data_IF_429669750368
#
_entry.id   IF_429669750368
#
_cell.length_a   1.000
_cell.length_b   1.000
_cell.length_c   1.000
_cell.angle_alpha   90.00
_cell.angle_beta   90.00
_cell.angle_gamma   90.00
#
_symmetry.space_group_name_H-M   'P 1'
#
loop_
_entity.id
_entity.type
_entity.pdbx_description
1 polymer ?
#
# COMPACT_ATOMS: atom_id res chain seq x y z
N UNK A 1 -4.82 14.36 15.18
CA UNK A 1 -5.32 13.59 16.02
C UNK A 1 -4.41 12.34 15.65
N UNK A 2 -4.07 11.13 16.10
CA UNK A 2 -3.73 9.89 15.53
C UNK A 2 -4.55 8.93 16.51
N UNK A 3 -5.46 8.15 15.71
CA UNK A 3 -5.01 7.97 14.46
C UNK A 3 -6.02 8.73 13.80
N UNK A 4 -6.26 9.39 12.23
CA UNK A 4 -6.97 10.09 12.09
C UNK A 4 -8.49 9.72 12.16
N UNK A 5 -8.55 8.30 11.68
CA UNK A 5 -9.71 7.67 11.58
C UNK A 5 -9.84 6.67 12.82
N UNK A 6 -10.47 7.03 13.84
CA UNK A 6 -11.35 6.12 14.79
C UNK A 6 -11.94 4.38 13.79
N UNK A 7 -12.47 4.66 12.98
CA UNK A 7 -12.77 3.47 12.62
C UNK A 7 -12.57 3.49 10.96
N UNK A 8 -11.19 2.80 10.58
CA UNK A 8 -10.74 2.92 8.62
C UNK A 8 -12.33 3.02 7.90
N UNK A 9 -12.34 3.95 7.27
CA UNK A 9 -13.46 3.95 6.17
C UNK A 9 -14.98 3.68 6.53
N UNK A 10 -15.22 3.72 8.08
CA UNK A 10 -16.07 3.57 8.62
C UNK A 10 -16.79 1.97 8.83
N UNK A 11 -16.19 1.13 7.39
CA UNK A 11 -16.25 -0.55 7.65
C UNK A 11 -15.12 -1.17 7.58
N UNK A 12 -14.20 -1.89 8.22
CA UNK A 12 -13.50 -2.84 8.62
C UNK A 12 -13.63 -3.45 8.06
N UNK A 13 -14.45 -4.22 7.78
CA UNK A 13 -14.11 -5.46 6.64
C UNK A 13 -15.29 -4.85 5.40
N UNK A 14 -15.05 -3.94 4.75
CA UNK A 14 -15.21 -3.57 3.13
C UNK A 14 -14.10 -3.76 2.31
N UNK A 15 -14.28 -3.67 1.21
CA UNK A 15 -12.97 -3.68 0.21
C UNK A 15 -12.05 -2.82 0.59
N UNK A 16 -10.83 -3.36 1.12
CA UNK A 16 -9.51 -2.39 1.56
C UNK A 16 -8.52 -2.97 1.37
N UNK A 17 -7.25 -1.71 0.31
CA UNK A 17 -6.32 -2.46 0.32
C UNK A 17 -5.35 -2.67 1.20
N UNK A 18 -5.55 -2.33 2.37
CA UNK A 18 -5.20 -2.92 3.75
C UNK A 18 -4.90 -4.38 3.12
N UNK A 19 -6.30 -5.11 3.49
CA UNK A 19 -6.85 -6.25 3.99
C UNK A 19 -5.93 -7.32 2.38
N UNK A 20 -6.21 -6.88 1.34
CA UNK A 20 -5.95 -7.92 0.18
C UNK A 20 -4.23 -8.02 0.06
N UNK A 21 -3.46 -7.58 -0.15
CA UNK A 21 -2.30 -7.89 -0.08
C UNK A 21 -1.99 -8.32 1.29
N UNK A 22 -2.36 -8.35 2.72
CA UNK A 22 -1.98 -9.16 3.59
C UNK A 22 -2.17 -10.83 3.54
N UNK A 23 -3.25 -10.78 2.75
CA UNK A 23 -4.06 -12.18 2.63
C UNK A 23 -3.50 -12.96 1.33
N UNK A 24 -3.14 -12.48 0.65
CA UNK A 24 -2.31 -12.45 -0.60
C UNK A 24 -0.76 -12.92 -0.57
N UNK A 25 -0.19 -12.21 0.86
CA UNK A 25 0.87 -12.68 1.08
C UNK A 25 1.05 -13.72 1.97
N UNK A 26 0.14 -13.94 2.98
CA UNK A 26 -0.41 -15.42 4.05
C UNK A 26 -0.37 -16.28 2.99
N UNK A 27 -1.39 -16.47 1.79
CA UNK A 27 -1.05 -17.47 0.58
C UNK A 27 0.11 -18.30 0.39
N UNK A 28 1.35 -16.62 -0.65
CA UNK A 28 2.08 -17.01 -0.86
C UNK A 28 3.14 -17.75 -0.20
N UNK A 29 3.14 -16.89 1.31
CA UNK A 29 3.93 -17.31 2.28
C UNK A 29 3.76 -19.27 2.81
N UNK A 30 2.19 -19.35 2.87
CA UNK A 30 2.01 -20.57 2.96
C UNK A 30 2.60 -21.81 1.95
N UNK A 31 2.30 -21.53 0.54
CA UNK A 31 2.82 -22.13 -0.56
C UNK A 31 3.96 -21.90 -0.54
N UNK A 32 5.09 -21.17 0.05
CA UNK A 32 6.38 -21.70 0.15
C UNK A 32 6.54 -22.05 1.43
N UNK A 33 6.04 -22.05 2.42
CA UNK A 33 6.06 -22.82 3.24
C UNK A 33 6.13 -25.31 3.03
N UNK A 34 5.03 -25.07 2.24
CA UNK A 34 4.53 -26.42 1.65
C UNK A 34 5.90 -26.86 0.61
N UNK A 35 6.48 -26.15 0.02
CA UNK A 35 7.67 -26.14 -1.15
C UNK A 35 8.95 -26.27 -0.23
N UNK A 36 9.01 -26.00 0.97
CA UNK A 36 10.21 -25.92 1.75
C UNK A 36 9.81 -25.90 3.48
N UNK A 37 9.83 -27.01 3.43
CA UNK A 37 9.44 -27.26 5.58
C UNK A 37 10.07 -26.68 5.99
N UNK A 38 11.84 -26.60 5.93
CA UNK A 38 12.28 -26.35 6.81
C UNK A 38 13.07 -24.80 7.04
N UNK A 39 12.28 -24.03 5.93
CA UNK A 39 12.56 -22.84 5.88
C UNK A 39 10.83 -21.85 6.24
N UNK A 40 10.57 -21.76 7.11
CA UNK A 40 9.75 -20.94 7.33
C UNK A 40 9.86 -19.32 7.20
N UNK A 41 8.82 -18.86 6.72
CA UNK A 41 8.81 -17.36 6.95
C UNK A 41 8.15 -16.62 8.22
N UNK A 42 8.65 -16.93 9.23
CA UNK A 42 7.85 -16.77 10.47
C UNK A 42 7.54 -15.45 10.96
N UNK A 43 9.01 -14.45 10.61
CA UNK A 43 8.43 -13.24 10.70
C UNK A 43 7.64 -12.51 9.68
N UNK A 44 7.22 -12.67 8.64
CA UNK A 44 6.75 -12.45 7.71
C UNK A 44 5.36 -12.90 8.03
N UNK A 45 4.89 -13.95 8.80
CA UNK A 45 3.57 -14.41 8.77
C UNK A 45 3.14 -13.94 9.86
N UNK A 46 4.16 -13.84 11.19
CA UNK A 46 3.66 -13.40 12.71
C UNK A 46 3.34 -12.15 12.27
N UNK A 47 3.95 -11.23 11.68
CA UNK A 47 3.68 -9.52 11.61
C UNK A 47 2.18 -9.26 10.55
N UNK A 48 2.19 -10.28 9.51
CA UNK A 48 1.18 -9.78 9.07
C UNK A 48 0.24 -10.77 9.58
N UNK A 49 -0.09 -11.51 10.22
CA UNK A 49 -1.38 -11.72 11.39
C UNK A 49 -1.35 -11.05 12.50
N UNK A 50 -0.64 -9.97 13.02
CA UNK A 50 -0.45 -9.07 13.55
C UNK A 50 -1.19 -7.63 13.21
N UNK A 51 -0.57 -7.38 12.15
CA UNK A 51 -1.41 -6.10 11.56
C UNK A 51 -3.13 -6.48 10.85
N UNK A 52 -3.02 -7.58 10.84
CA UNK A 52 -4.98 -7.98 10.26
C UNK A 52 -5.47 -8.40 11.40
N UNK A 53 -5.35 -8.89 12.60
CA UNK A 53 -5.71 -8.79 13.81
C UNK A 53 -5.81 -7.17 14.78
N UNK A 54 -4.82 -6.75 14.45
CA UNK A 54 -4.74 -4.89 14.81
C UNK A 54 -5.73 -4.37 14.24
N UNK A 55 -5.89 -4.36 12.67
CA UNK A 55 -6.60 -3.71 11.65
C UNK A 55 -8.40 -4.37 12.57
N UNK A 56 -8.19 -5.48 11.96
CA UNK A 56 -9.71 -5.87 12.14
C UNK A 56 -10.49 -6.22 13.63
N UNK A 57 -9.21 -6.57 14.69
CA UNK A 57 -10.54 -6.31 15.90
C UNK A 57 -9.87 -5.36 16.94
N UNK A 58 -8.41 -4.49 16.62
CA UNK A 58 -8.23 -3.75 17.91
C UNK A 58 -8.74 -2.20 17.79
N UNK A 59 -8.28 -1.74 16.39
CA UNK A 59 -8.27 -0.74 15.91
C UNK A 59 -9.87 0.13 16.14
N UNK A 60 -10.81 -0.72 16.19
CA UNK A 60 -12.46 -0.50 16.61
C UNK A 60 -12.60 -0.22 18.06
N UNK A 61 -11.98 -0.45 18.66
CA UNK A 61 -12.39 -0.28 20.05
C UNK A 61 -10.54 0.42 20.44
N UNK A 62 -9.54 0.05 20.35
CA UNK A 62 -8.95 0.80 20.83
C UNK A 62 -7.89 1.29 19.46
N UNK A 63 -7.91 2.88 18.97
CA UNK A 63 -7.75 3.38 17.89
C UNK A 63 -6.26 3.77 17.92
N UNK A 64 -5.89 4.13 19.06
CA UNK A 64 -4.50 4.29 18.88
C UNK A 64 -3.71 3.25 19.04
N UNK A 65 -4.00 2.29 19.89
CA UNK A 65 -2.83 0.75 20.06
C UNK A 65 -3.04 0.11 18.36
N UNK A 66 -4.29 0.29 18.10
CA UNK A 66 -4.56 -0.90 17.36
C UNK A 66 -3.74 -0.38 15.62
N UNK A 67 -3.94 0.83 15.37
CA UNK A 67 -3.15 1.68 14.38
C UNK A 67 -1.69 1.50 14.56
N UNK A 68 -1.21 1.51 15.42
CA UNK A 68 -0.06 1.56 16.24
C UNK A 68 0.89 -0.60 15.78
N UNK A 69 -0.21 -1.25 16.33
CA UNK A 69 -0.13 -2.50 15.92
C UNK A 69 -0.25 -3.05 14.52
N UNK A 70 -1.10 -1.92 13.91
CA UNK A 70 -1.07 -2.50 12.69
C UNK A 70 0.03 -1.79 11.69
N UNK A 71 0.43 -0.59 11.92
CA UNK A 71 1.63 -0.38 11.28
C UNK A 71 2.83 -0.85 11.25
N UNK A 72 3.24 -1.28 12.94
CA UNK A 72 3.99 -1.75 13.79
C UNK A 72 4.19 -3.39 12.72
N UNK A 73 3.05 -4.21 12.54
CA UNK A 73 2.86 -5.65 11.94
C UNK A 73 3.32 -5.57 10.11
N UNK A 74 2.67 -4.34 9.39
CA UNK A 74 3.25 -4.06 8.21
C UNK A 74 4.34 -3.93 8.13
N UNK A 75 4.93 -2.97 8.51
CA UNK A 75 6.65 -3.15 9.17
C UNK A 75 7.48 -3.68 9.67
N UNK A 76 6.63 -4.73 10.21
CA UNK A 76 7.79 -6.10 10.48
C UNK A 76 7.62 -6.88 9.36
N UNK A 77 6.18 -7.07 8.11
CA UNK A 77 6.39 -7.79 7.15
C UNK A 77 7.09 -7.65 6.29
N UNK A 78 7.62 -6.20 6.03
CA UNK A 78 8.27 -5.44 5.21
C UNK A 78 9.28 -6.11 5.40
N UNK A 79 10.43 -5.35 6.81
CA UNK A 79 11.49 -6.29 6.68
C UNK A 79 11.87 -7.74 7.09
N UNK A 80 10.80 -8.36 7.32
CA UNK A 80 10.68 -9.85 7.10
C UNK A 80 11.06 -10.15 5.87
N UNK A 81 10.15 -9.85 5.03
CA UNK A 81 10.42 -9.92 3.19
C UNK A 81 11.74 -9.43 2.46
N UNK A 82 12.16 -8.38 3.28
CA UNK A 82 13.50 -7.89 2.77
C UNK A 82 14.99 -8.98 3.72
N UNK A 83 14.35 -9.30 4.60
CA UNK A 83 15.34 -10.16 5.72
C UNK A 83 15.46 -11.64 4.95
N UNK A 84 14.54 -12.17 4.16
CA UNK A 84 13.83 -13.17 3.70
C UNK A 84 14.24 -13.79 2.33
N UNK A 85 15.70 -13.75 2.00
CA UNK A 85 16.41 -14.23 0.63
C UNK A 85 16.07 -16.32 0.19
N UNK A 86 15.53 -16.35 1.09
CA UNK A 86 15.97 -18.03 0.89
C UNK A 86 15.07 -18.41 0.25
N UNK A 87 14.63 -17.91 -0.10
CA UNK A 87 12.91 -17.86 -1.21
C UNK A 87 13.10 -17.77 -2.54
N UNK A 88 14.19 -16.69 -2.95
CA UNK A 88 14.50 -16.14 -4.19
C UNK A 88 13.80 -14.97 -4.29
N UNK A 89 14.54 -14.07 -4.42
CA UNK A 89 14.27 -12.81 -5.45
C UNK A 89 12.86 -12.40 -5.47
N UNK A 90 11.75 -13.21 -6.39
CA UNK A 90 10.69 -13.42 -6.65
C UNK A 90 9.88 -12.91 -5.56
N UNK A 91 9.82 -14.29 -4.52
CA UNK A 91 9.26 -13.96 -3.44
C UNK A 91 9.48 -12.32 -2.46
N UNK A 92 10.75 -12.17 -2.65
CA UNK A 92 10.61 -10.66 -1.51
C UNK A 92 10.59 -10.00 -1.98
N UNK A 93 10.39 -9.81 -3.69
CA UNK A 93 9.90 -8.45 -4.23
C UNK A 93 8.39 -8.72 -3.66
N UNK A 94 7.56 -9.83 -4.23
CA UNK A 94 6.62 -9.86 -3.70
C UNK A 94 5.99 -9.49 -2.72
N UNK A 95 6.47 -10.14 -1.50
CA UNK A 95 6.17 -9.91 0.12
C UNK A 95 6.33 -8.06 0.39
N UNK A 96 7.62 -7.52 -0.39
CA UNK A 96 7.83 -6.35 -0.47
C UNK A 96 6.88 -5.21 -0.63
N UNK A 97 6.02 -5.36 -2.01
CA UNK A 97 5.52 -4.94 -3.10
C UNK A 97 4.01 -4.93 -2.24
N UNK A 98 3.69 -6.13 -1.95
CA UNK A 98 2.05 -6.15 -0.90
C UNK A 98 2.07 -5.41 0.43
N UNK A 99 3.43 -6.04 1.39
CA UNK A 99 3.37 -5.30 2.35
C UNK A 99 3.30 -3.51 2.25
N UNK A 100 4.00 -2.78 1.06
CA UNK A 100 3.71 -1.51 0.82
C UNK A 100 2.42 -0.83 0.32
N UNK A 101 1.84 -2.04 -0.09
CA UNK A 101 0.77 -1.45 -0.60
C UNK A 101 -0.45 -1.34 0.59
N UNK A 102 -0.40 -2.64 1.49
CA UNK A 102 -0.87 -2.33 3.23
C UNK A 102 0.01 -1.43 3.72
N UNK A 103 1.12 -0.93 3.43
CA UNK A 103 1.37 0.05 4.59
C UNK A 103 0.79 1.62 3.70
N UNK A 104 0.52 1.68 2.70
CA UNK A 104 -0.12 2.81 1.40
C UNK A 104 -1.58 3.25 2.43
N UNK A 105 -1.93 2.25 2.83
CA UNK A 105 -3.80 2.30 2.86
C UNK A 105 -3.55 2.35 4.61
N UNK A 106 -2.85 1.94 5.38
CA UNK A 106 -2.44 2.29 7.24
C UNK A 106 -2.28 3.20 7.42
N UNK A 107 -1.57 3.85 6.20
CA UNK A 107 -0.89 5.25 6.82
C UNK A 107 -1.90 5.93 6.19
N UNK A 108 -2.62 6.08 5.50
CA UNK A 108 -3.61 7.07 5.18
C UNK A 108 -5.06 7.17 6.10
N UNK A 109 -5.21 6.20 6.96
CA UNK A 109 -6.17 5.99 7.58
C UNK A 109 -5.77 6.39 9.11
N UNK A 110 -4.17 6.09 9.29
CA UNK A 110 -3.63 6.68 10.65
C UNK A 110 -3.33 8.09 10.92
N UNK A 111 -2.61 8.20 9.29
CA UNK A 111 -2.22 9.60 9.16
C UNK A 111 -3.25 10.94 8.65
N UNK A 112 -4.33 10.63 7.83
CA UNK A 112 -5.09 11.71 6.73
C UNK A 112 -4.54 12.31 6.17
N UNK A 113 -3.49 11.39 5.62
CA UNK A 113 -2.52 11.83 4.22
C UNK A 113 -2.95 10.99 3.34
N UNK A 114 -2.76 11.73 2.26
CA UNK A 114 -2.87 11.48 0.99
C UNK A 114 -2.28 10.01 0.38
N UNK A 115 -3.08 9.01 -0.29
CA UNK A 115 -1.69 8.03 -0.68
C UNK A 115 -2.13 7.87 -2.09
N UNK A 116 -0.74 7.57 -2.58
CA UNK A 116 -1.09 6.82 -3.90
C UNK A 116 -2.61 5.72 -4.27
N UNK A 117 -2.64 4.76 -4.05
CA UNK A 117 -3.67 3.44 -4.09
C UNK A 117 -4.31 3.90 -3.26
N UNK A 118 -5.05 4.51 -2.05
CA UNK A 118 -6.19 4.95 -1.95
C UNK A 118 -6.72 6.19 -2.94
N UNK A 119 -6.18 6.76 -3.50
CA UNK A 119 -6.89 7.65 -4.66
C UNK A 119 -7.17 6.89 -5.92
N UNK A 120 -6.46 5.67 -6.42
CA UNK A 120 -6.79 4.83 -6.92
C UNK A 120 -7.55 3.88 -6.72
N UNK A 121 -7.97 3.62 -5.42
CA UNK A 121 -9.41 3.05 -4.78
C UNK A 121 -10.55 4.01 -4.90
N UNK A 122 -10.32 5.04 -4.61
CA UNK A 122 -11.41 6.02 -5.24
C UNK A 122 -11.96 6.17 -6.36
N UNK A 123 -11.02 6.15 -7.39
CA UNK A 123 -10.91 6.25 -8.60
C UNK A 123 -11.86 5.09 -9.29
N UNK A 124 -11.41 3.71 -8.53
CA UNK A 124 -12.03 2.51 -8.84
C UNK A 124 -13.27 2.42 -8.43
N UNK A 125 -13.95 2.38 -7.14
CA UNK A 125 -14.50 2.84 -6.84
C UNK A 125 -15.71 3.43 -7.43
N UNK A 126 -15.48 5.21 -7.84
CA UNK A 126 -16.46 5.69 -8.68
C UNK A 126 -16.54 5.41 -9.84
N UNK A 127 -16.05 4.50 -10.81
CA UNK A 127 -16.16 3.52 -12.15
C UNK A 127 -17.04 2.51 -11.88
N UNK A 128 -17.11 1.67 -10.72
CA UNK A 128 -17.58 0.98 -10.54
C UNK A 128 -18.94 0.77 -9.99
N UNK A 129 -19.52 2.07 -8.93
CA UNK A 129 -20.89 2.66 -8.84
C UNK A 129 -21.46 3.68 -9.84
N UNK A 130 -20.62 3.43 -10.84
CA UNK A 130 -21.14 4.38 -12.32
C UNK A 130 -20.88 5.82 -12.11
N UNK A 131 -20.77 6.36 -11.18
CA UNK A 131 -20.71 7.74 -10.47
C UNK A 131 -20.09 8.19 -11.92
N UNK A 132 -19.81 9.10 -12.06
CA UNK A 132 -19.03 9.86 -12.93
C UNK A 132 -18.17 10.79 -12.12
N UNK A 133 -17.02 9.95 -12.39
CA UNK A 133 -15.55 10.90 -11.42
C UNK A 133 -15.48 12.16 -11.96
N UNK A 134 -15.41 13.14 -11.36
CA UNK A 134 -15.27 14.49 -11.93
C UNK A 134 -13.82 14.18 -12.38
N UNK A 135 -13.39 14.06 -13.56
CA UNK A 135 -12.02 14.11 -13.67
C UNK A 135 -11.34 15.56 -13.44
N UNK A 136 -11.29 15.77 -12.06
CA UNK A 136 -10.14 16.39 -11.60
C UNK A 136 -9.22 17.34 -12.30
N UNK A 137 -9.47 18.38 -13.43
CA UNK A 137 -8.66 18.84 -14.25
C UNK A 137 -8.39 20.31 -13.20
N UNK A 138 -8.57 20.45 -12.13
CA UNK A 138 -8.35 21.21 -11.39
C UNK A 138 -7.35 21.10 -9.79
N UNK A 139 -7.02 19.18 -10.05
CA UNK A 139 -5.97 18.92 -9.24
C UNK A 139 -4.22 18.33 -9.72
N UNK A 140 -4.63 18.05 -11.12
CA UNK A 140 -3.01 18.17 -11.29
C UNK A 140 -3.34 19.56 -11.20
N UNK A 141 -2.65 20.16 -10.02
CA UNK A 141 -1.33 21.64 -9.55
C UNK A 141 -0.54 20.97 -10.41
N UNK A 142 0.08 21.89 -11.36
CA UNK A 142 1.23 21.92 -12.19
C UNK A 142 2.30 21.03 -11.07
N UNK A 143 3.11 20.34 -11.45
CA UNK A 143 4.27 19.81 -10.28
C UNK A 143 5.08 20.44 -10.19
N UNK A 144 5.29 21.85 -10.70
CA UNK A 144 5.52 23.04 -10.24
C UNK A 144 5.16 23.54 -8.91
N UNK A 145 4.24 23.59 -8.51
CA UNK A 145 3.40 24.46 -8.19
C UNK A 145 2.91 23.66 -6.97
N UNK A 146 3.33 21.94 -6.89
CA UNK A 146 3.09 21.26 -5.85
C UNK A 146 4.54 20.97 -5.08
N UNK A 147 5.37 21.34 -6.04
CA UNK A 147 6.91 20.89 -5.50
C UNK A 147 7.40 22.53 -4.84
N UNK A 148 6.64 23.87 -5.61
CA UNK A 148 7.06 25.13 -4.90
C UNK A 148 6.08 25.22 -3.19
N UNK A 149 4.98 24.50 -3.17
CA UNK A 149 3.71 24.67 -2.12
C UNK A 149 4.72 23.79 -0.78
N UNK A 150 5.83 22.18 -1.39
CA UNK A 150 6.50 21.57 -0.56
C UNK A 150 7.74 22.30 0.00
N UNK A 151 8.04 22.99 -0.93
CA UNK A 151 9.42 24.00 -0.66
C UNK A 151 9.15 24.96 0.22
N UNK A 152 8.24 25.38 0.17
CA UNK A 152 7.23 26.88 0.87
C UNK A 152 7.42 26.08 2.31
N UNK A 153 6.55 25.37 2.71
CA UNK A 153 6.19 24.33 4.08
C UNK A 153 7.79 23.78 4.36
N UNK A 154 8.30 23.37 3.68
CA UNK A 154 9.81 22.65 4.42
C UNK A 154 11.06 23.77 4.54
N UNK A 155 11.22 25.30 4.04
CA UNK A 155 11.27 25.96 4.05
C UNK A 155 11.31 27.09 5.11
N UNK A 156 10.16 26.81 5.77
CA UNK A 156 9.76 27.82 6.96
C UNK A 156 10.17 27.01 8.29
N UNK A 157 9.87 25.97 8.36
CA UNK A 157 10.12 24.51 9.71
C UNK A 157 11.37 23.74 10.00
N UNK A 158 12.36 23.92 9.38
CA UNK A 158 13.69 23.12 9.59
C UNK A 158 14.71 23.33 10.03
N UNK A 159 15.53 23.62 11.18
CA UNK A 159 16.29 23.55 10.97
C UNK A 159 17.80 23.17 10.15
N UNK A 160 19.12 23.56 10.13
CA UNK A 160 20.01 23.53 8.99
C UNK A 160 19.61 22.03 9.28
N UNK A 161 19.70 20.93 8.54
CA UNK A 161 20.22 19.54 8.31
C UNK A 161 21.69 19.36 7.54
N UNK A 162 22.87 18.60 8.33
CA UNK A 162 23.55 18.01 6.96
C UNK A 162 23.20 17.73 5.74
N UNK A 163 23.74 17.87 4.48
CA UNK A 163 23.36 17.72 3.04
C UNK A 163 23.83 16.16 3.02
N UNK A 164 22.69 15.50 3.26
CA UNK A 164 22.56 13.76 2.68
C UNK A 164 22.95 13.71 1.20
N UNK A 165 23.49 12.95 0.45
CA UNK A 165 23.60 12.49 -0.85
C UNK A 165 22.42 12.57 -1.87
N UNK A 166 22.25 12.89 -2.77
CA UNK A 166 21.02 12.77 -3.65
C UNK A 166 20.34 11.60 -3.79
N UNK A 167 19.37 11.01 -2.70
CA UNK A 167 18.47 10.05 -3.52
C UNK A 167 17.41 10.44 -4.31
N UNK A 168 17.56 11.35 -5.27
CA UNK A 168 16.70 11.48 -6.63
C UNK A 168 16.50 10.09 -6.94
N UNK A 169 14.83 10.05 -7.20
CA UNK A 169 14.11 9.18 -8.70
C UNK A 169 13.65 7.64 -7.65
N UNK A 170 13.88 7.13 -6.23
CA UNK A 170 14.01 5.68 -6.25
C UNK A 170 11.88 5.95 -6.15
N UNK A 171 11.01 6.82 -5.83
CA UNK A 171 9.53 6.70 -5.13
C UNK A 171 9.30 6.87 -7.14
N UNK A 172 9.87 7.68 -7.60
CA UNK A 172 9.70 8.04 -9.31
C UNK A 172 9.64 6.49 -10.31
N UNK A 173 11.12 6.14 -9.85
CA UNK A 173 10.99 4.75 -10.85
C UNK A 173 10.20 3.35 -10.23
N UNK A 174 9.58 3.27 -9.14
CA UNK A 174 8.99 2.44 -8.10
C UNK A 174 7.50 2.32 -9.15
N UNK A 175 7.04 3.63 -8.93
CA UNK A 175 5.46 3.84 -9.90
C UNK A 175 5.68 3.35 -11.11
N UNK A 176 6.54 4.34 -11.68
CA UNK A 176 6.38 4.06 -13.46
C UNK A 176 6.42 2.64 -13.57
N UNK A 177 7.73 1.49 -12.57
CA UNK A 177 7.79 0.31 -12.81
C UNK A 177 6.36 -0.79 -12.64
N UNK A 178 5.80 -0.42 -11.66
CA UNK A 178 4.47 -0.89 -11.46
C UNK A 178 3.46 -0.60 -12.07
N UNK A 179 3.60 0.49 -13.07
CA UNK A 179 2.45 0.78 -13.86
C UNK A 179 2.48 -0.18 -15.67
N UNK A 180 3.83 0.04 -15.62
CA UNK A 180 4.46 -0.89 -16.89
C UNK A 180 3.96 -2.56 -16.52
N UNK A 181 4.41 -2.86 -15.23
CA UNK A 181 4.31 -4.40 -15.00
C UNK A 181 2.90 -4.77 -15.31
N UNK A 182 2.16 -3.78 -14.54
CA UNK A 182 0.24 -3.66 -14.27
C UNK A 182 -0.58 -3.43 -16.07
N UNK A 183 0.11 -2.69 -17.12
CA UNK A 183 0.30 -2.81 -18.37
C UNK A 183 0.34 -4.01 -19.37
N UNK A 184 1.25 -4.81 -18.78
CA UNK A 184 2.01 -6.44 -19.52
C UNK A 184 1.09 -7.24 -19.29
N UNK A 185 0.10 -6.96 -18.03
CA UNK A 185 -0.99 -8.40 -17.98
C UNK A 185 -1.93 -8.60 -18.57
N UNK A 186 -1.98 -9.96 -19.32
CA UNK A 186 -2.98 -10.08 -19.83
C UNK A 186 -4.67 -9.93 -19.88
N UNK A 187 -4.91 -9.63 -18.78
CA UNK A 187 -5.85 -9.71 -18.07
C UNK A 187 -6.90 -8.06 -18.42
N UNK A 188 -6.34 -7.11 -19.51
CA UNK A 188 -6.82 -6.12 -20.07
C UNK A 188 -7.23 -6.10 -21.73
N UNK A 189 -6.66 -7.10 -21.95
CA UNK A 189 -7.10 -7.91 -23.91
C UNK A 189 -8.83 -7.74 -23.36
N UNK A 190 -9.77 -6.84 -24.17
CA UNK A 190 -11.41 -6.48 -24.68
C UNK A 190 -11.38 -7.51 -25.25
N UNK A 191 -12.51 -8.98 -24.71
CA UNK A 191 -12.65 -9.51 -25.73
C UNK A 191 -14.11 -8.82 -26.48
N UNK A 192 -13.40 -8.77 -27.41
CA UNK A 192 -14.72 -7.81 -28.65
C UNK A 192 -15.26 -9.29 -29.29
N UNK A 193 -15.64 -10.32 -28.94
CA UNK A 193 -16.62 -11.27 -29.95
C UNK A 193 -17.38 -10.93 -30.12
N UNK A 194 -17.93 -10.62 -31.40
CA UNK A 194 -19.02 -10.27 -32.02
C UNK A 194 -19.51 -11.71 -32.09
N UNK A 195 -21.41 -11.78 -31.72
CA UNK A 195 -22.11 -12.80 -31.75
C UNK A 195 -22.64 -12.48 -32.76
N UNK A 196 -22.42 -13.51 -34.17
CA UNK A 196 -23.19 -13.33 -35.29
C UNK A 196 -24.74 -13.90 -34.86
N UNK A 197 -25.93 -13.12 -35.55
CA UNK A 197 -26.94 -13.43 -35.47
C UNK A 197 -27.14 -14.75 -36.62
#
# INVERSE_FOLDING_TARGET
MFPAETLPDGALFGPHHFLYPLYAMLFLAARKWDLHPRKEPVLVVASALLALFAWAHVWKYYPVFGATMALAGVCGTILGGLLTWRYGRRFQIAVVGLGLAALDDAVSHAFGVWTPLDHLWGVWWAIYHGERVPVVAESVRDPATALADLQSAVGESLPALPALPALGDLPTLLVAGAVRALARLPILAPHTALVPL
#
